data_IF_149266091474
#
_entry.id   IF_149266091474
#
_cell.length_a   1.000
_cell.length_b   1.000
_cell.length_c   1.000
_cell.angle_alpha   90.00
_cell.angle_beta   90.00
_cell.angle_gamma   90.00
#
_symmetry.space_group_name_H-M   'P 1'
#
loop_
_entity.id
_entity.type
_entity.pdbx_description
1 polymer ?
#
# COMPACT_ATOMS: atom_id res chain seq x y z
N UNK A 1 10.98 2.81 27.34
CA UNK A 1 9.81 2.18 26.84
C UNK A 1 10.59 1.51 25.83
N UNK A 2 10.64 0.07 26.17
CA UNK A 2 11.45 -1.01 25.30
C UNK A 2 10.10 -1.24 24.45
N UNK A 3 10.62 -0.35 23.14
CA UNK A 3 9.61 -0.67 21.66
C UNK A 3 9.70 -2.53 21.32
N UNK A 4 8.99 -3.02 21.21
CA UNK A 4 9.19 -4.51 21.02
C UNK A 4 8.96 -4.49 19.69
N UNK A 5 9.98 -5.12 19.07
CA UNK A 5 10.07 -5.44 17.63
C UNK A 5 9.21 -6.14 17.03
N UNK A 6 9.19 -6.42 15.66
CA UNK A 6 7.97 -7.45 15.10
C UNK A 6 8.23 -8.99 15.59
N UNK A 7 7.28 -8.84 15.57
CA UNK A 7 6.95 -10.74 15.98
C UNK A 7 6.81 -11.46 14.62
N UNK A 8 7.45 -12.69 14.63
CA UNK A 8 7.60 -13.39 13.25
C UNK A 8 7.29 -14.53 13.58
N UNK A 9 5.74 -15.06 13.37
CA UNK A 9 5.00 -16.39 13.29
C UNK A 9 4.78 -17.01 12.45
N UNK A 10 5.08 -18.43 12.24
CA UNK A 10 4.36 -19.46 11.30
C UNK A 10 3.04 -19.71 11.50
N UNK A 11 2.56 -19.32 10.65
CA UNK A 11 0.74 -18.88 10.49
C UNK A 11 0.09 -20.61 9.79
N UNK A 12 0.98 -21.47 9.04
CA UNK A 12 0.70 -22.71 8.95
C UNK A 12 1.42 -23.49 7.58
N UNK A 13 1.90 -24.58 7.53
CA UNK A 13 2.44 -25.92 6.65
C UNK A 13 1.62 -26.24 5.79
N UNK A 14 0.77 -25.76 4.60
CA UNK A 14 -0.13 -26.22 3.89
C UNK A 14 0.12 -27.20 2.85
N UNK A 15 -0.06 -28.31 2.30
CA UNK A 15 0.19 -29.36 1.15
C UNK A 15 -0.64 -28.65 0.26
N UNK A 16 -0.02 -28.19 -1.24
CA UNK A 16 -0.65 -28.04 -2.22
C UNK A 16 -0.63 -29.79 -3.14
N UNK A 17 -1.82 -30.13 -3.22
CA UNK A 17 -2.07 -31.31 -3.62
C UNK A 17 -2.59 -30.58 -5.57
N UNK A 18 -2.18 -31.25 -6.41
CA UNK A 18 -2.09 -30.93 -7.50
C UNK A 18 -1.23 -30.18 -8.00
N UNK A 19 -1.79 -29.12 -9.15
CA UNK A 19 -1.36 -28.28 -10.01
C UNK A 19 -0.85 -27.08 -9.10
N UNK A 20 0.20 -26.16 -8.94
CA UNK A 20 0.81 -24.50 -8.46
C UNK A 20 0.23 -23.85 -9.40
N UNK A 21 -1.08 -23.58 -9.99
CA UNK A 21 -1.57 -22.16 -10.13
C UNK A 21 -1.99 -21.04 -9.33
N UNK A 22 -1.54 -20.01 -9.61
CA UNK A 22 -2.04 -18.98 -8.95
C UNK A 22 -3.61 -18.92 -7.79
N UNK A 23 -4.56 -19.42 -9.03
CA UNK A 23 -5.44 -19.42 -7.88
C UNK A 23 -5.52 -20.97 -6.33
N UNK A 24 -4.91 -21.89 -7.33
CA UNK A 24 -4.53 -23.12 -5.94
C UNK A 24 -3.82 -22.11 -5.10
N UNK A 25 -2.77 -21.69 -5.45
CA UNK A 25 -2.13 -20.95 -4.01
C UNK A 25 -3.39 -19.46 -3.40
N UNK A 26 -4.19 -18.92 -4.00
CA UNK A 26 -4.67 -18.32 -3.50
C UNK A 26 -5.61 -18.81 -2.75
N UNK A 27 -6.68 -19.77 -3.12
CA UNK A 27 -6.79 -20.25 -2.26
C UNK A 27 -6.61 -21.42 -0.93
N UNK A 28 -5.69 -21.79 -0.64
CA UNK A 28 -4.83 -21.97 0.36
C UNK A 28 -4.38 -21.22 1.11
N UNK A 29 -3.89 -19.84 1.01
CA UNK A 29 -3.86 -18.38 1.55
C UNK A 29 -5.08 -18.40 2.39
N UNK A 30 -6.09 -18.16 1.28
CA UNK A 30 -7.01 -17.77 2.07
C UNK A 30 -7.32 -18.48 3.13
N UNK A 31 -7.67 -19.66 2.56
CA UNK A 31 -8.38 -20.77 3.71
C UNK A 31 -7.16 -20.31 4.91
N UNK A 32 -5.98 -20.83 5.00
CA UNK A 32 -4.97 -20.43 5.76
C UNK A 32 -5.28 -19.29 7.13
N UNK A 33 -5.68 -18.34 6.58
CA UNK A 33 -5.77 -16.98 7.20
C UNK A 33 -7.41 -16.84 7.77
N UNK A 34 -8.24 -17.44 6.97
CA UNK A 34 -9.43 -17.75 7.70
C UNK A 34 -9.12 -18.76 9.12
N UNK A 35 -8.47 -19.82 8.67
CA UNK A 35 -8.42 -21.19 9.42
C UNK A 35 -7.61 -20.31 10.88
N UNK A 36 -6.73 -19.42 11.17
CA UNK A 36 -5.97 -18.97 11.86
C UNK A 36 -7.01 -17.42 12.55
N UNK A 37 -8.10 -17.24 11.87
CA UNK A 37 -8.53 -15.51 12.10
C UNK A 37 -8.27 -14.63 12.20
N UNK A 38 -7.46 -14.83 11.00
CA UNK A 38 -6.61 -13.61 10.69
C UNK A 38 -7.96 -12.77 9.56
N UNK A 39 -8.30 -11.71 9.53
CA UNK A 39 -8.65 -10.72 9.04
C UNK A 39 -8.24 -10.56 7.74
N UNK A 40 -8.22 -10.57 5.93
CA UNK A 40 -7.78 -10.31 5.18
C UNK A 40 -7.25 -8.71 4.89
N UNK A 41 -8.64 -7.99 5.58
CA UNK A 41 -8.42 -6.50 5.80
C UNK A 41 -7.25 -6.03 6.43
N UNK A 42 -6.83 -6.97 7.19
CA UNK A 42 -6.14 -6.74 8.58
C UNK A 42 -4.40 -6.84 7.63
N UNK A 43 -4.47 -7.77 7.07
CA UNK A 43 -3.04 -8.08 6.35
C UNK A 43 -2.54 -6.42 5.73
N UNK A 44 -1.22 -6.84 6.11
CA UNK A 44 -0.39 -5.54 5.39
C UNK A 44 -0.11 -5.77 4.21
N UNK A 45 0.97 -6.79 3.91
CA UNK A 45 1.82 -6.83 2.65
C UNK A 45 1.89 -8.46 2.37
N UNK A 46 2.02 -9.10 1.56
CA UNK A 46 2.62 -10.36 1.36
C UNK A 46 3.40 -10.80 0.00
N UNK A 47 4.56 -11.48 0.78
CA UNK A 47 5.59 -12.03 0.18
C UNK A 47 5.09 -13.34 -0.86
N UNK A 48 5.72 -13.07 -1.47
CA UNK A 48 6.01 -14.53 -2.37
C UNK A 48 7.36 -14.26 -3.34
N UNK A 49 8.01 -15.55 -3.73
CA UNK A 49 9.24 -15.80 -4.29
C UNK A 49 9.21 -15.61 -5.48
N UNK A 50 8.23 -16.02 -6.20
CA UNK A 50 8.00 -16.25 -7.53
C UNK A 50 6.60 -15.46 -8.65
N UNK A 51 5.82 -15.95 -7.61
CA UNK A 51 4.08 -16.01 -7.86
C UNK A 51 3.54 -14.20 -7.91
N UNK A 52 4.30 -13.51 -9.04
CA UNK A 52 3.86 -12.01 -8.86
C UNK A 52 2.87 -11.02 -9.49
N UNK A 53 1.55 -11.90 -9.76
CA UNK A 53 0.54 -10.94 -10.70
C UNK A 53 -0.66 -11.69 -10.03
N UNK A 54 -0.93 -12.81 -9.50
CA UNK A 54 -2.38 -13.42 -9.67
C UNK A 54 -2.45 -13.37 -8.01
N UNK A 55 -1.70 -14.04 -7.33
CA UNK A 55 -1.99 -13.77 -5.53
C UNK A 55 -2.07 -12.32 -5.39
N UNK A 56 -1.68 -11.31 -5.47
CA UNK A 56 -1.67 -9.88 -4.86
C UNK A 56 -3.28 -9.11 -5.58
N UNK A 57 -3.58 -9.53 -6.72
CA UNK A 57 -4.84 -8.91 -7.02
C UNK A 57 -5.90 -9.91 -6.91
N UNK A 58 -6.18 -11.23 -6.42
CA UNK A 58 -6.86 -11.79 -6.06
C UNK A 58 -7.52 -11.58 -4.49
N UNK A 59 -5.86 -12.12 -3.65
CA UNK A 59 -5.94 -12.04 -2.10
C UNK A 59 -6.45 -10.86 -1.67
N UNK A 60 -6.32 -9.86 -2.25
CA UNK A 60 -6.80 -7.97 -1.77
C UNK A 60 -7.96 -7.95 -2.09
N UNK A 61 -8.96 -7.44 -0.97
CA UNK A 61 -10.51 -7.06 -2.12
C UNK A 61 -10.71 -6.22 -2.83
N UNK A 62 -11.60 -6.00 -3.83
CA UNK A 62 -11.25 -4.88 -4.42
C UNK A 62 -11.41 -3.76 -4.07
N UNK A 63 -11.86 -3.18 -2.89
CA UNK A 63 -11.59 -1.82 -2.72
C UNK A 63 -10.13 -1.32 -1.83
N UNK A 64 -9.03 -2.36 -1.17
CA UNK A 64 -7.75 -2.05 -1.38
C UNK A 64 -6.98 -2.16 -2.79
N UNK A 65 -7.10 -2.77 -3.51
CA UNK A 65 -6.41 -2.77 -5.07
C UNK A 65 -6.66 -1.45 -5.55
N UNK A 66 -8.62 -0.59 -5.54
CA UNK A 66 -8.89 0.58 -5.89
C UNK A 66 -7.60 1.48 -5.46
N UNK A 67 -7.89 1.74 -3.96
CA UNK A 67 -6.96 2.27 -2.96
C UNK A 67 -5.46 2.62 -3.68
N UNK A 68 -4.89 1.08 -3.33
CA UNK A 68 -3.05 1.26 -3.57
C UNK A 68 -3.29 1.54 -5.02
N UNK A 69 -3.85 1.59 -6.23
CA UNK A 69 -3.35 1.48 -7.29
C UNK A 69 -3.42 3.27 -7.71
N UNK A 70 -4.50 4.15 -6.87
CA UNK A 70 -4.26 5.28 -7.22
C UNK A 70 -3.53 6.11 -6.35
N UNK A 71 -2.88 5.88 -5.33
CA UNK A 71 -1.95 6.28 -4.51
C UNK A 71 -0.28 5.35 -4.95
N UNK A 72 -0.50 4.54 -5.98
CA UNK A 72 0.54 4.22 -6.50
C UNK A 72 0.86 5.09 -7.97
N UNK A 73 0.18 5.35 -8.07
CA UNK A 73 0.29 6.08 -9.77
C UNK A 73 0.28 8.04 -9.34
N UNK A 74 0.16 7.98 -8.26
CA UNK A 74 0.15 9.25 -7.59
C UNK A 74 1.60 9.58 -6.80
N UNK A 75 1.79 8.71 -6.71
CA UNK A 75 3.57 8.47 -5.75
C UNK A 75 4.55 8.38 -7.11
N UNK A 76 3.96 8.01 -8.58
CA UNK A 76 4.48 7.50 -9.60
C UNK A 76 4.83 8.69 -10.42
N UNK A 77 3.57 9.55 -10.42
CA UNK A 77 3.32 10.55 -11.01
C UNK A 77 4.51 11.83 -10.73
N UNK A 78 4.48 11.81 -9.49
CA UNK A 78 5.64 12.86 -8.58
C UNK A 78 7.06 12.10 -8.80
N UNK A 79 7.46 11.64 -8.46
CA UNK A 79 8.34 10.58 -8.82
C UNK A 79 9.40 10.71 -9.97
N UNK A 80 8.38 10.54 -10.71
CA UNK A 80 8.62 9.78 -12.24
C UNK A 80 9.71 11.05 -12.92
N UNK A 81 9.28 12.23 -12.73
CA UNK A 81 9.88 13.35 -12.96
C UNK A 81 11.00 13.95 -11.92
N UNK A 82 12.20 14.17 -12.06
CA UNK A 82 13.04 14.28 -11.57
C UNK A 82 13.10 16.06 -11.12
N UNK A 83 12.83 16.51 -11.98
CA UNK A 83 12.48 17.67 -11.55
C UNK A 83 11.27 18.31 -10.63
N UNK A 84 10.33 17.23 -11.00
CA UNK A 84 8.66 17.18 -10.02
C UNK A 84 9.42 16.64 -8.05
N UNK A 85 9.87 15.45 -8.34
CA UNK A 85 10.62 14.85 -7.22
C UNK A 85 11.50 15.98 -6.48
N UNK A 86 12.49 16.56 -7.16
CA UNK A 86 13.23 17.97 -6.15
C UNK A 86 12.14 18.60 -5.78
N UNK A 87 11.35 19.25 -6.20
CA UNK A 87 10.67 20.28 -5.83
C UNK A 87 9.58 20.14 -4.82
N UNK A 88 9.20 18.64 -5.18
CA UNK A 88 8.39 17.79 -3.76
C UNK A 88 9.21 18.14 -2.63
N UNK A 89 10.27 18.04 -2.73
CA UNK A 89 11.38 17.64 -1.58
C UNK A 89 11.36 18.59 -0.92
N UNK A 90 11.66 19.81 -1.67
CA UNK A 90 12.09 21.28 -0.97
C UNK A 90 10.87 21.77 -0.94
N UNK A 91 9.98 21.58 -1.36
CA UNK A 91 8.45 21.68 -0.41
C UNK A 91 7.89 21.25 0.88
N UNK A 92 8.12 19.77 0.94
CA UNK A 92 8.31 18.65 2.00
C UNK A 92 9.28 19.82 3.05
N UNK A 93 10.47 19.94 3.04
CA UNK A 93 11.39 20.50 3.91
C UNK A 93 10.09 21.75 4.11
N UNK A 94 10.01 22.99 3.29
CA UNK A 94 9.71 24.04 3.66
C UNK A 94 8.34 24.55 4.57
N UNK A 95 7.47 23.01 4.66
CA UNK A 95 6.42 22.73 5.71
C UNK A 95 6.85 22.30 6.74
N UNK A 96 8.49 21.94 7.21
CA UNK A 96 8.89 20.87 8.07
C UNK A 96 7.85 19.98 8.11
N UNK A 97 7.84 19.30 7.42
CA UNK A 97 6.87 17.79 7.47
C UNK A 97 7.97 16.36 7.98
N UNK A 98 6.98 15.93 8.74
CA UNK A 98 7.99 14.74 9.20
C UNK A 98 8.21 14.13 8.22
N UNK A 99 8.03 13.67 6.96
CA UNK A 99 9.07 13.19 5.55
C UNK A 99 10.08 14.31 5.00
N UNK A 100 11.25 13.63 4.51
CA UNK A 100 11.50 14.12 3.48
C UNK A 100 11.38 14.16 2.47
N UNK A 101 10.85 12.90 1.73
CA UNK A 101 10.54 12.13 0.65
C UNK A 101 9.07 11.39 0.86
N UNK A 102 8.65 11.22 -0.80
CA UNK A 102 7.68 9.42 -0.61
C UNK A 102 8.42 8.60 -0.68
N UNK A 103 7.73 7.68 -0.40
CA UNK A 103 7.90 6.33 -0.84
C UNK A 103 7.89 5.71 -2.37
N UNK A 104 8.87 5.44 -2.76
CA UNK A 104 9.31 5.00 -4.30
C UNK A 104 8.40 3.37 -4.15
N UNK A 105 7.08 3.28 -4.71
CA UNK A 105 6.75 1.74 -4.41
C UNK A 105 7.56 1.11 -5.83
N UNK A 106 8.83 0.65 -5.54
CA UNK A 106 9.86 -0.19 -6.93
C UNK A 106 8.81 -1.63 -6.24
N UNK A 107 8.55 -2.21 -7.96
CA UNK A 107 8.01 -3.76 -7.63
C UNK A 107 9.03 -4.70 -6.88
N UNK A 108 9.62 -4.56 -6.21
CA UNK A 108 10.51 -5.73 -5.54
C UNK A 108 10.47 -5.62 -4.44
N UNK A 109 9.91 -4.61 -3.23
CA UNK A 109 9.73 -4.90 -1.98
C UNK A 109 8.63 -4.36 -1.44
N UNK A 110 7.50 -5.19 -1.49
CA UNK A 110 5.93 -5.26 -1.31
C UNK A 110 6.16 -5.03 0.51
N UNK A 111 6.55 -5.12 1.16
CA UNK A 111 7.08 -4.91 2.95
C UNK A 111 6.55 -3.64 3.34
N UNK A 112 6.14 -2.47 2.37
CA UNK A 112 6.04 -0.93 2.79
C UNK A 112 4.63 -0.52 2.45
N UNK A 113 3.43 -1.53 2.30
CA UNK A 113 2.17 -0.51 2.19
C UNK A 113 1.62 0.17 3.31
N UNK A 114 2.06 -0.29 4.52
CA UNK A 114 1.42 0.06 5.81
C UNK A 114 2.44 1.78 5.71
N UNK A 115 3.83 1.39 5.65
CA UNK A 115 4.41 3.01 5.45
C UNK A 115 4.07 3.48 4.37
N UNK A 116 3.75 3.09 3.48
CA UNK A 116 3.03 4.58 2.21
C UNK A 116 1.50 4.31 2.77
N UNK A 117 1.07 3.79 3.06
CA UNK A 117 -0.06 4.58 3.35
C UNK A 117 -0.18 5.33 4.63
N UNK A 118 0.76 5.30 5.34
CA UNK A 118 1.06 6.16 6.66
C UNK A 118 1.47 7.59 5.92
N UNK A 119 2.92 7.49 5.20
CA UNK A 119 3.30 8.21 4.95
C UNK A 119 2.49 9.06 3.82
N UNK A 120 1.86 8.62 2.77
CA UNK A 120 0.35 9.42 2.23
C UNK A 120 -0.50 10.00 2.65
N UNK A 121 -0.91 9.41 4.25
CA UNK A 121 -2.04 10.01 4.65
C UNK A 121 -1.42 10.86 5.38
N UNK A 122 -0.34 11.13 6.02
CA UNK A 122 0.46 12.13 6.53
C UNK A 122 1.16 13.50 5.78
N UNK A 123 1.07 13.43 4.76
CA UNK A 123 1.22 14.41 3.72
C UNK A 123 0.06 14.84 2.40
N UNK A 124 -1.13 14.12 3.08
CA UNK A 124 -2.19 13.89 1.88
C UNK A 124 -2.62 15.45 1.38
N UNK A 125 -2.63 16.09 2.57
CA UNK A 125 -2.90 17.93 2.23
C UNK A 125 -2.05 18.46 1.25
N UNK A 126 -0.40 18.38 1.14
CA UNK A 126 0.73 18.71 0.63
C UNK A 126 0.58 18.13 -0.66
N UNK A 127 0.51 16.65 -1.11
CA UNK A 127 0.12 16.28 -2.19
C UNK A 127 -0.35 16.77 -2.55
N UNK A 128 -2.24 17.22 -2.22
CA UNK A 128 -3.06 17.70 -3.29
C UNK A 128 -2.93 19.27 -3.00
N UNK A 129 -2.21 19.99 -2.47
CA UNK A 129 -1.46 21.27 -3.16
C UNK A 129 -0.41 21.04 -4.22
N UNK A 130 0.19 20.10 -4.19
CA UNK A 130 1.24 19.59 -5.33
C UNK A 130 0.86 19.57 -6.58
N UNK A 131 -0.12 18.56 -6.06
CA UNK A 131 -0.68 17.95 -7.71
C UNK A 131 -1.46 19.34 -8.30
N UNK A 132 -2.15 20.17 -7.68
CA UNK A 132 -3.19 21.69 -8.25
C UNK A 132 -1.97 22.37 -8.66
N UNK A 133 -1.06 22.92 -8.03
CA UNK A 133 0.19 23.33 -8.66
C UNK A 133 0.28 22.85 -10.01
N UNK A 134 0.68 21.03 -10.31
CA UNK A 134 1.25 20.97 -11.40
C UNK A 134 -0.16 20.54 -12.18
N UNK A 135 -1.19 20.79 -12.06
CA UNK A 135 -2.13 20.77 -13.11
C UNK A 135 -2.57 19.51 -13.53
N UNK A 136 -2.31 18.70 -12.53
CA UNK A 136 -2.94 17.13 -12.43
C UNK A 136 -3.76 16.97 -11.60
N UNK A 137 -4.57 16.42 -12.11
CA UNK A 137 -5.98 16.31 -11.65
C UNK A 137 -6.24 14.65 -10.87
N UNK A 138 -6.86 14.56 -10.22
CA UNK A 138 -6.91 13.58 -9.33
C UNK A 138 -8.47 13.96 -8.38
N UNK A 139 -9.53 13.31 -8.89
CA UNK A 139 -10.67 14.06 -8.27
C UNK A 139 -11.02 12.67 -7.39
N UNK A 140 -10.51 11.63 -7.49
CA UNK A 140 -10.84 10.43 -6.47
C UNK A 140 -10.19 10.92 -5.00
N UNK A 141 -9.44 11.65 -4.98
CA UNK A 141 -9.28 12.52 -3.68
C UNK A 141 -10.32 13.21 -3.05
N UNK A 142 -11.10 13.89 -3.69
CA UNK A 142 -12.37 14.73 -3.11
C UNK A 142 -13.46 13.82 -3.14
N UNK A 143 -13.34 12.65 -3.31
CA UNK A 143 -14.31 11.68 -3.01
C UNK A 143 -14.96 11.06 -1.64
N UNK A 144 -15.69 11.53 -1.13
CA UNK A 144 -16.16 10.60 0.21
C UNK A 144 -15.95 9.36 0.53
N UNK A 145 -16.24 8.59 -0.42
CA UNK A 145 -16.40 7.26 -0.61
C UNK A 145 -15.13 6.68 -1.01
N UNK A 146 -13.69 7.15 -1.57
CA UNK A 146 -12.55 7.11 -1.92
C UNK A 146 -11.56 7.61 -0.13
N UNK A 147 -12.03 8.46 0.11
CA UNK A 147 -11.25 9.07 1.30
C UNK A 147 -12.00 8.03 2.88
N UNK A 148 -12.98 7.59 2.71
CA UNK A 148 -13.57 6.21 3.42
C UNK A 148 -12.96 5.45 3.57
N UNK A 149 -12.49 4.78 2.29
CA UNK A 149 -12.05 3.24 2.07
C UNK A 149 -10.48 3.76 2.50
N UNK A 150 -9.72 5.10 2.28
CA UNK A 150 -8.37 5.33 2.57
C UNK A 150 -8.07 5.08 3.99
N UNK A 151 -9.22 6.04 4.71
CA UNK A 151 -8.91 6.67 5.98
C UNK A 151 -8.87 4.78 7.05
N UNK A 152 -9.98 3.93 6.29
CA UNK A 152 -9.84 2.61 6.77
C UNK A 152 -8.63 1.82 7.03
N UNK A 153 -8.01 1.80 5.88
CA UNK A 153 -6.48 1.20 5.26
C UNK A 153 -5.65 1.52 6.61
N UNK A 154 -5.69 3.23 6.66
CA UNK A 154 -4.63 4.01 7.21
C UNK A 154 -4.78 4.04 8.93
N UNK A 155 -5.80 3.68 9.59
CA UNK A 155 -6.36 3.65 11.11
C UNK A 155 -5.65 2.40 11.32
N UNK A 156 -4.67 2.21 12.54
CA UNK A 156 -4.75 0.57 13.30
C UNK A 156 -5.80 0.69 14.32
N UNK A 157 -7.23 -0.08 13.85
CA UNK A 157 -8.19 -0.67 14.98
C UNK A 157 -7.36 -1.71 15.87
#
# INVERSE_FOLDING_TARGET
MSSQGPKEELLGLLPLSGQTRGEDLENAVQKCLEDNGIDINKIVSVATDAARKALCAQIFPAEIVEVMTLIIKIINSILAKALDHRQFKDFLEEIDSQFSDLLLHNKVRWLSRGNVLQRFALCLSEIKIFLNEKSIDHPELEKDKWLQKFNFMVEPQ
#
